data_IF_092322694245
#
_entry.id   IF_092322694245
#
_cell.length_a   1.000
_cell.length_b   1.000
_cell.length_c   1.000
_cell.angle_alpha   90.00
_cell.angle_beta   90.00
_cell.angle_gamma   90.00
#
_symmetry.space_group_name_H-M   'P 1'
#
loop_
_entity.id
_entity.type
_entity.pdbx_description
1 polymer ?
#
# COMPACT_ATOMS: atom_id res chain seq x y z
N UNK A 1 18.67 33.81 -85.88
CA UNK A 1 17.30 34.46 -85.14
C UNK A 1 17.67 33.08 -83.95
N UNK A 2 18.10 33.90 -83.01
CA UNK A 2 18.61 32.95 -81.67
C UNK A 2 18.02 33.39 -80.57
N UNK A 3 16.56 32.84 -80.25
CA UNK A 3 16.03 32.74 -78.92
C UNK A 3 16.80 32.32 -77.52
N UNK A 4 17.07 33.45 -76.64
CA UNK A 4 17.85 32.88 -75.27
C UNK A 4 17.05 32.33 -74.44
N UNK A 5 16.85 31.30 -73.99
CA UNK A 5 15.57 30.94 -72.72
C UNK A 5 16.40 31.37 -71.26
N UNK A 6 16.05 32.23 -70.85
CA UNK A 6 16.64 32.48 -69.48
C UNK A 6 16.05 31.81 -68.53
N UNK A 7 16.64 30.27 -67.70
CA UNK A 7 15.95 29.44 -66.54
C UNK A 7 16.02 30.15 -65.15
N UNK A 8 15.44 30.69 -64.83
CA UNK A 8 15.26 31.31 -63.21
C UNK A 8 15.22 30.06 -62.48
N UNK A 9 16.16 29.67 -61.65
CA UNK A 9 16.25 29.00 -60.67
C UNK A 9 16.15 29.29 -59.18
N UNK A 10 14.95 29.26 -58.90
CA UNK A 10 14.08 28.91 -57.48
C UNK A 10 15.56 28.48 -56.49
N UNK A 11 15.46 28.07 -55.82
CA UNK A 11 16.32 27.79 -54.69
C UNK A 11 15.65 28.08 -53.13
N UNK A 12 14.71 27.23 -53.54
CA UNK A 12 13.86 26.72 -52.15
C UNK A 12 14.07 26.45 -50.66
N UNK A 13 15.05 27.32 -50.26
CA UNK A 13 15.99 27.02 -48.65
C UNK A 13 14.47 26.28 -47.74
N UNK A 14 14.45 25.15 -47.56
CA UNK A 14 13.83 24.82 -46.31
C UNK A 14 14.75 24.54 -45.30
N UNK A 15 14.33 25.66 -44.57
CA UNK A 15 14.35 25.73 -43.11
C UNK A 15 14.04 24.30 -42.54
N UNK A 16 14.34 23.23 -42.27
CA UNK A 16 14.35 22.43 -41.02
C UNK A 16 14.54 22.93 -40.11
N UNK A 17 12.93 23.41 -39.45
CA UNK A 17 13.32 23.12 -37.69
C UNK A 17 13.43 21.85 -37.07
N UNK A 18 14.69 21.62 -36.64
CA UNK A 18 15.03 20.55 -36.03
C UNK A 18 14.40 20.80 -34.70
N UNK A 19 13.49 20.26 -34.37
CA UNK A 19 12.84 20.28 -32.97
C UNK A 19 14.32 19.52 -32.36
N UNK A 20 15.14 20.96 -31.23
CA UNK A 20 16.16 20.47 -30.38
C UNK A 20 15.03 19.10 -29.75
N UNK A 21 16.10 18.14 -29.59
CA UNK A 21 15.78 17.05 -28.23
C UNK A 21 16.06 17.99 -27.19
N UNK A 22 14.84 17.59 -26.12
CA UNK A 22 14.55 17.70 -25.05
C UNK A 22 16.38 17.43 -24.24
N UNK A 23 16.62 18.37 -23.58
CA UNK A 23 17.87 18.07 -22.70
C UNK A 23 18.02 17.24 -21.73
N UNK A 24 19.30 16.03 -22.17
CA UNK A 24 19.23 14.95 -21.20
C UNK A 24 18.68 14.90 -19.95
N UNK A 25 17.38 14.58 -19.80
CA UNK A 25 16.83 14.52 -17.87
C UNK A 25 18.52 13.70 -17.45
N UNK A 26 19.16 14.48 -16.45
CA UNK A 26 20.14 13.90 -15.81
C UNK A 26 19.36 13.64 -14.67
N UNK A 27 19.17 12.01 -14.53
CA UNK A 27 18.14 10.91 -13.44
C UNK A 27 19.32 11.35 -11.91
N UNK A 28 18.70 12.17 -11.34
CA UNK A 28 19.48 12.57 -9.75
C UNK A 28 19.56 11.29 -8.96
N UNK A 29 20.52 10.91 -9.21
CA UNK A 29 21.23 9.65 -8.21
C UNK A 29 20.81 10.19 -7.11
N UNK A 30 19.97 9.68 -5.52
CA UNK A 30 19.63 9.53 -4.75
C UNK A 30 20.70 8.89 -3.95
N UNK A 31 21.27 9.09 -2.45
CA UNK A 31 22.08 8.61 -1.85
C UNK A 31 21.51 7.27 -0.99
N UNK A 32 21.26 6.73 -0.97
CA UNK A 32 20.61 5.25 0.18
C UNK A 32 20.20 6.00 1.05
N UNK A 33 19.27 5.28 1.66
CA UNK A 33 18.41 5.78 3.09
C UNK A 33 19.28 4.94 4.20
N UNK A 34 19.81 5.73 5.15
CA UNK A 34 20.10 5.32 6.13
C UNK A 34 19.80 6.24 7.32
N UNK A 35 20.45 6.29 8.53
CA UNK A 35 19.79 7.19 9.56
C UNK A 35 20.29 8.31 9.52
N UNK A 36 19.65 9.26 9.40
CA UNK A 36 20.12 11.00 9.05
C UNK A 36 19.14 11.39 9.27
N UNK A 37 19.96 12.76 9.24
CA UNK A 37 19.09 14.12 10.06
C UNK A 37 17.38 14.61 9.15
N UNK A 38 16.62 15.08 9.70
CA UNK A 38 15.59 15.97 8.92
C UNK A 38 16.36 16.54 7.91
N UNK A 39 17.30 16.93 8.16
CA UNK A 39 17.63 18.58 6.93
C UNK A 39 18.15 17.94 5.94
N UNK A 40 19.24 16.58 5.91
CA UNK A 40 19.28 15.82 4.97
C UNK A 40 18.61 15.46 4.09
N UNK A 41 17.49 14.27 4.97
CA UNK A 41 16.11 14.29 4.54
C UNK A 41 15.31 15.28 3.45
N UNK A 42 15.22 16.75 3.67
CA UNK A 42 14.52 17.21 2.94
C UNK A 42 15.24 17.44 2.12
N UNK A 43 16.76 17.99 1.99
CA UNK A 43 17.49 17.79 0.81
C UNK A 43 17.23 16.85 -0.30
N UNK A 44 16.69 15.85 0.38
CA UNK A 44 16.86 14.42 -0.64
C UNK A 44 15.45 14.13 -0.95
N UNK A 45 14.34 15.32 -0.65
CA UNK A 45 12.97 14.77 -1.00
C UNK A 45 12.58 15.19 -2.42
N UNK A 46 11.96 14.27 -2.94
CA UNK A 46 11.31 14.76 -4.62
C UNK A 46 9.95 13.95 -4.55
N UNK A 47 8.96 14.53 -5.11
CA UNK A 47 7.73 14.18 -5.30
C UNK A 47 7.68 12.75 -6.04
N UNK A 48 8.49 12.90 -7.87
CA UNK A 48 8.33 11.43 -8.37
C UNK A 48 9.11 10.42 -7.26
N UNK A 49 9.79 10.12 -6.09
CA UNK A 49 10.07 9.07 -5.04
C UNK A 49 8.57 8.39 -4.62
N UNK A 50 7.46 9.01 -4.67
CA UNK A 50 5.96 9.06 -4.41
C UNK A 50 5.35 8.58 -5.60
N UNK A 51 6.23 8.53 -7.29
CA UNK A 51 4.84 8.64 -8.56
C UNK A 51 4.24 9.57 -8.31
N UNK A 52 4.63 10.99 -7.98
CA UNK A 52 3.99 11.87 -7.85
C UNK A 52 4.36 12.88 -8.47
N UNK A 53 4.10 13.92 -9.40
CA UNK A 53 4.66 15.14 -10.36
C UNK A 53 4.51 16.49 -9.60
N UNK A 54 4.15 16.43 -8.63
CA UNK A 54 4.02 17.49 -7.16
C UNK A 54 3.82 17.34 -6.25
N UNK A 55 4.25 18.18 -5.29
CA UNK A 55 3.74 17.94 -3.81
C UNK A 55 2.03 17.79 -3.70
N UNK A 56 1.37 19.35 -4.21
CA UNK A 56 0.28 19.18 -4.99
C UNK A 56 -0.54 18.18 -5.00
N UNK A 57 -0.08 17.18 -5.89
CA UNK A 57 -0.89 15.21 -5.97
C UNK A 57 -1.28 15.07 -4.36
N UNK A 58 -0.87 15.40 -3.22
CA UNK A 58 -1.25 14.88 -2.07
C UNK A 58 -2.16 15.55 -1.28
N UNK A 59 -2.96 16.48 -2.24
CA UNK A 59 -3.92 17.50 -1.44
C UNK A 59 -5.45 16.56 -1.27
N UNK A 60 -5.58 15.29 -2.33
CA UNK A 60 -6.61 14.74 -1.65
C UNK A 60 -6.13 14.06 -0.39
N UNK A 61 -5.14 13.46 -0.09
CA UNK A 61 -4.95 12.29 0.88
C UNK A 61 -5.00 13.43 2.57
N UNK A 62 -4.39 14.45 1.96
CA UNK A 62 -4.63 15.62 2.72
C UNK A 62 -6.06 15.79 3.54
N UNK A 63 -7.14 16.03 2.46
CA UNK A 63 -8.03 16.62 2.56
C UNK A 63 -8.90 14.59 3.16
N UNK A 64 -8.42 13.61 2.78
CA UNK A 64 -9.21 12.65 3.78
C UNK A 64 -9.14 12.29 4.86
N UNK A 65 -7.73 12.41 5.53
CA UNK A 65 -6.95 12.91 6.93
C UNK A 65 -7.51 14.16 7.36
N UNK A 66 -8.19 14.88 7.02
CA UNK A 66 -8.87 15.96 7.85
C UNK A 66 -10.08 15.75 8.13
N UNK A 67 -10.83 14.95 6.78
CA UNK A 67 -12.07 14.63 7.30
C UNK A 67 -12.26 13.54 8.61
N UNK A 68 -11.35 12.77 8.55
CA UNK A 68 -11.23 11.45 9.49
C UNK A 68 -10.91 12.26 11.19
N UNK A 69 -9.92 13.24 11.38
CA UNK A 69 -9.21 13.73 11.86
C UNK A 69 -10.41 14.76 12.92
N UNK A 70 -11.10 15.68 11.94
CA UNK A 70 -11.95 16.84 12.17
C UNK A 70 -13.35 15.84 12.53
N UNK A 71 -13.56 14.59 12.65
CA UNK A 71 -14.61 13.51 13.36
C UNK A 71 -14.46 13.57 14.78
N UNK A 72 -13.56 13.56 15.23
CA UNK A 72 -12.74 13.65 16.59
C UNK A 72 -12.79 14.90 17.55
N UNK A 73 -13.30 14.69 19.18
CA UNK A 73 -13.09 15.58 19.51
C UNK A 73 -12.04 16.05 19.91
N UNK A 74 -11.99 17.33 19.51
CA UNK A 74 -10.41 18.18 19.29
C UNK A 74 -9.33 18.26 20.85
N UNK A 75 -9.86 18.00 21.75
CA UNK A 75 -8.87 18.30 23.01
C UNK A 75 -8.76 16.73 23.63
N UNK A 76 -9.13 15.65 22.60
CA UNK A 76 -9.47 14.18 22.77
C UNK A 76 -7.73 13.57 22.76
N UNK A 77 -7.49 12.90 23.29
CA UNK A 77 -5.54 12.56 23.32
C UNK A 77 -5.93 11.15 21.91
N UNK A 78 -5.01 11.73 20.76
CA UNK A 78 -4.83 10.63 19.94
C UNK A 78 -4.16 9.77 20.68
N UNK A 79 -2.86 9.94 20.62
CA UNK A 79 -1.69 9.46 21.17
C UNK A 79 -0.78 9.82 22.74
N UNK A 80 -0.76 8.83 23.33
CA UNK A 80 0.37 9.29 24.56
C UNK A 80 1.27 8.50 24.58
N UNK A 81 2.88 9.02 24.71
CA UNK A 81 3.53 7.92 24.96
C UNK A 81 4.72 8.69 25.63
N UNK A 82 6.01 8.19 26.17
CA UNK A 82 6.76 9.04 26.54
C UNK A 82 7.35 10.14 25.67
N UNK A 83 7.68 11.13 26.02
CA UNK A 83 7.96 12.18 25.03
C UNK A 83 7.08 13.07 24.02
N UNK A 84 5.73 12.56 24.00
CA UNK A 84 4.58 12.30 22.86
C UNK A 84 3.44 12.33 23.42
N UNK A 85 2.92 13.42 23.37
CA UNK A 85 1.02 13.67 23.59
C UNK A 85 0.83 14.76 22.86
N UNK A 86 -0.35 14.17 21.61
CA UNK A 86 -0.96 14.38 20.64
C UNK A 86 -2.54 14.52 20.86
N UNK A 87 -2.91 15.63 20.48
CA UNK A 87 -4.19 15.77 20.66
C UNK A 87 -5.23 15.37 18.88
N UNK A 88 -6.03 15.35 18.91
CA UNK A 88 -6.77 15.62 17.31
C UNK A 88 -6.71 16.89 17.24
N UNK A 89 -6.67 17.57 17.99
CA UNK A 89 -6.39 19.29 17.31
C UNK A 89 -5.40 19.17 16.96
N UNK A 90 -4.21 18.80 17.47
CA UNK A 90 -2.92 19.28 17.04
C UNK A 90 -2.72 18.31 15.47
N UNK A 91 -3.00 17.13 15.40
CA UNK A 91 -3.32 16.10 14.05
C UNK A 91 -4.21 17.43 12.89
N UNK A 92 -5.00 18.01 13.72
CA UNK A 92 -6.23 19.09 12.77
C UNK A 92 -4.88 20.24 12.37
N UNK A 93 -4.39 21.19 12.72
CA UNK A 93 -3.49 22.06 12.77
C UNK A 93 -2.34 21.72 12.19
N UNK A 94 -1.70 20.47 11.86
CA UNK A 94 -0.76 20.00 11.05
C UNK A 94 -1.58 19.49 9.99
N UNK A 95 -2.62 19.21 9.48
CA UNK A 95 -2.37 18.88 8.31
C UNK A 95 -2.91 20.13 7.80
N UNK A 96 -3.86 21.02 7.89
CA UNK A 96 -3.68 21.95 7.61
C UNK A 96 -3.01 22.86 7.57
N UNK A 97 -1.97 22.93 8.00
CA UNK A 97 -0.68 23.84 7.68
C UNK A 97 0.04 22.74 6.67
N UNK A 98 0.17 21.46 6.24
CA UNK A 98 1.01 20.93 5.57
C UNK A 98 0.03 21.30 3.92
N UNK A 99 -1.48 21.09 4.20
CA UNK A 99 -2.61 22.17 2.97
C UNK A 99 -1.84 22.98 2.36
N UNK A 100 -1.72 23.89 3.30
CA UNK A 100 -1.42 25.60 3.16
C UNK A 100 0.48 25.22 2.42
N UNK A 101 0.80 24.68 3.03
CA UNK A 101 2.46 24.78 2.16
C UNK A 101 2.22 23.79 0.98
N UNK A 102 1.55 22.89 1.09
CA UNK A 102 1.76 22.62 -0.93
C UNK A 102 1.87 22.62 -1.89
N UNK A 103 1.45 24.28 -2.10
CA UNK A 103 2.00 24.46 -3.34
C UNK A 103 3.24 25.35 -4.12
N UNK A 104 3.70 25.62 -2.38
CA UNK A 104 5.05 25.98 -2.47
C UNK A 104 6.32 24.32 -1.99
N UNK A 105 5.38 23.95 -1.71
CA UNK A 105 7.06 22.79 -1.48
C UNK A 105 7.87 22.05 -2.52
N UNK A 106 7.56 22.67 -3.82
CA UNK A 106 8.15 21.98 -4.96
C UNK A 106 9.55 22.75 -5.35
N UNK A 107 9.19 24.15 -4.90
CA UNK A 107 10.29 24.96 -4.91
C UNK A 107 10.91 25.53 -3.39
N UNK A 108 10.61 25.04 -2.29
CA UNK A 108 10.66 25.91 -1.05
C UNK A 108 10.52 24.35 -0.06
N UNK A 109 11.29 23.26 0.02
CA UNK A 109 10.83 22.13 1.01
C UNK A 109 11.31 22.04 2.49
N UNK A 110 12.19 23.37 2.02
CA UNK A 110 12.55 23.44 3.61
C UNK A 110 11.85 24.42 4.22
N UNK A 111 10.62 24.59 3.90
CA UNK A 111 9.45 24.80 4.61
C UNK A 111 8.84 23.73 5.90
N UNK A 112 9.35 22.68 5.21
CA UNK A 112 8.71 21.56 6.07
C UNK A 112 9.48 21.36 7.45
N UNK A 113 10.80 21.55 7.31
CA UNK A 113 11.73 22.07 8.66
C UNK A 113 11.57 23.57 9.50
N UNK A 114 10.79 24.75 9.19
CA UNK A 114 10.62 25.70 9.29
C UNK A 114 9.63 25.57 10.13
N UNK A 115 8.34 25.02 9.49
CA UNK A 115 6.56 24.94 10.33
C UNK A 115 6.63 23.40 10.98
N UNK A 116 7.11 22.38 10.88
CA UNK A 116 6.61 21.49 12.07
C UNK A 116 8.23 21.17 12.82
N UNK A 117 7.90 20.31 14.18
CA UNK A 117 8.70 19.50 15.04
C UNK A 117 8.39 18.48 14.22
N UNK A 118 9.41 17.49 14.20
CA UNK A 118 9.67 16.48 13.68
C UNK A 118 10.54 15.43 14.57
N UNK A 119 8.79 14.76 14.97
CA UNK A 119 8.99 13.51 16.15
C UNK A 119 9.46 12.39 15.92
N UNK A 120 10.66 12.48 15.75
CA UNK A 120 11.67 10.52 15.74
C UNK A 120 11.06 9.56 16.37
N UNK A 121 10.39 8.70 15.31
CA UNK A 121 10.26 7.45 15.63
C UNK A 121 11.50 6.45 15.85
N UNK A 122 11.94 6.21 17.12
CA UNK A 122 13.13 5.98 18.21
C UNK A 122 13.13 4.44 17.51
N UNK A 123 14.23 4.26 17.23
CA UNK A 123 14.71 2.27 17.56
C UNK A 123 14.50 2.56 15.62
N UNK A 124 14.19 3.48 15.01
CA UNK A 124 13.43 3.00 13.31
C UNK A 124 13.14 2.53 12.88
N UNK A 125 11.87 2.05 12.11
CA UNK A 125 10.96 1.72 11.11
C UNK A 125 11.37 0.28 10.64
N UNK A 126 10.70 -0.83 11.03
CA UNK A 126 10.46 -1.96 9.64
C UNK A 126 9.21 -2.03 8.99
N UNK A 127 9.82 -1.32 7.66
CA UNK A 127 9.27 -1.60 6.23
C UNK A 127 8.68 -2.84 6.09
N UNK A 128 7.46 -2.87 5.68
CA UNK A 128 7.22 -3.69 4.41
C UNK A 128 6.36 -3.05 3.95
N UNK A 129 5.87 -3.91 2.57
CA UNK A 129 4.58 -3.46 1.49
C UNK A 129 3.22 -4.23 1.46
N UNK A 130 2.31 -3.37 1.13
CA UNK A 130 0.99 -4.18 0.62
C UNK A 130 0.39 -3.78 -0.98
N UNK A 131 -0.11 -4.48 -1.41
CA UNK A 131 -0.47 -3.89 -2.87
C UNK A 131 -2.17 -4.06 -2.96
N UNK A 132 -3.12 -4.03 -4.39
CA UNK A 132 -3.98 -4.34 -4.67
C UNK A 132 -3.82 -5.30 -5.49
N UNK A 133 -4.25 -6.99 -5.04
CA UNK A 133 -3.95 -8.21 -5.78
C UNK A 133 -5.24 -7.96 -6.74
N UNK A 134 -4.61 -8.22 -8.46
CA UNK A 134 -6.09 -8.88 -9.47
C UNK A 134 -6.07 -10.31 -9.35
N UNK A 135 -7.02 -11.20 -9.09
CA UNK A 135 -7.42 -12.36 -9.08
C UNK A 135 -8.41 -12.81 -10.16
N UNK A 136 -8.15 -13.64 -10.63
CA UNK A 136 -8.70 -14.22 -11.85
C UNK A 136 -10.02 -15.11 -10.83
N UNK A 137 -11.02 -14.97 -11.52
CA UNK A 137 -12.28 -15.09 -10.77
C UNK A 137 -13.80 -15.34 -11.55
N UNK A 138 -14.70 -16.06 -11.41
CA UNK A 138 -16.15 -16.23 -11.82
C UNK A 138 -16.81 -15.98 -10.78
N UNK A 139 -18.04 -15.62 -11.55
CA UNK A 139 -19.01 -15.44 -10.64
C UNK A 139 -20.08 -16.45 -9.98
N UNK A 140 -20.01 -17.91 -10.69
CA UNK A 140 -20.77 -18.82 -10.44
C UNK A 140 -19.20 -20.30 -10.17
N UNK A 141 -19.65 -20.99 -9.43
CA UNK A 141 -18.75 -22.22 -9.63
C UNK A 141 -18.59 -22.83 -10.59
N UNK A 142 -17.41 -23.37 -11.41
CA UNK A 142 -17.46 -23.91 -12.82
C UNK A 142 -15.79 -24.82 -12.51
N UNK A 143 -15.76 -25.37 -13.42
CA UNK A 143 -14.34 -26.17 -13.79
C UNK A 143 -13.48 -24.69 -13.77
N UNK A 144 -12.19 -25.30 -12.84
CA UNK A 144 -11.21 -24.00 -12.91
C UNK A 144 -11.10 -22.63 -12.17
N UNK A 145 -12.98 -23.25 -11.46
CA UNK A 145 -13.13 -21.35 -10.91
C UNK A 145 -13.88 -22.38 -9.36
N UNK A 146 -13.20 -22.89 -8.64
CA UNK A 146 -13.48 -23.68 -7.30
C UNK A 146 -13.44 -23.06 -5.81
N UNK A 147 -12.85 -21.68 -5.91
CA UNK A 147 -12.02 -21.79 -4.53
C UNK A 147 -13.14 -20.31 -4.25
N UNK A 148 -13.74 -20.84 -3.19
CA UNK A 148 -14.99 -19.60 -3.10
C UNK A 148 -14.37 -18.07 -1.97
N UNK A 149 -14.76 -16.83 -2.60
CA UNK A 149 -14.82 -15.94 -1.96
C UNK A 149 -15.45 -15.48 -1.07
N UNK A 150 -15.29 -15.97 0.41
CA UNK A 150 -16.77 -15.43 1.07
C UNK A 150 -17.02 -13.94 1.74
N UNK A 151 -18.07 -13.29 1.61
CA UNK A 151 -18.72 -12.55 2.16
C UNK A 151 -19.22 -12.38 3.67
N UNK A 152 -19.36 -11.95 4.91
CA UNK A 152 -19.58 -11.68 6.16
C UNK A 152 -20.30 -12.85 6.72
N UNK A 153 -19.83 -13.56 7.37
CA UNK A 153 -21.22 -14.66 8.03
C UNK A 153 -21.99 -13.24 8.95
N UNK A 154 -23.52 -13.81 8.89
CA UNK A 154 -24.12 -12.43 9.16
C UNK A 154 -24.46 -12.72 10.95
N UNK A 155 -23.41 -13.89 11.65
CA UNK A 155 -23.85 -14.49 12.63
C UNK A 155 -22.23 -14.53 13.49
N UNK A 156 -21.64 -14.21 12.88
CA UNK A 156 -19.75 -13.89 13.03
C UNK A 156 -19.41 -13.31 14.12
N UNK A 157 -20.37 -11.90 14.40
CA UNK A 157 -19.87 -11.03 16.06
C UNK A 157 -20.48 -11.88 16.89
N UNK A 158 -21.76 -13.02 16.85
CA UNK A 158 -22.53 -13.05 17.88
C UNK A 158 -21.82 -14.42 18.47
N UNK A 159 -21.39 -15.12 17.46
CA UNK A 159 -20.52 -16.40 18.01
C UNK A 159 -19.16 -15.82 18.33
N UNK A 160 -18.49 -14.82 17.80
CA UNK A 160 -17.38 -14.51 18.24
C UNK A 160 -17.29 -13.97 19.56
N UNK A 161 -18.47 -13.16 19.73
CA UNK A 161 -18.74 -12.41 21.07
C UNK A 161 -18.91 -13.86 22.67
N UNK A 162 -19.81 -15.02 21.93
CA UNK A 162 -19.96 -16.12 22.66
C UNK A 162 -18.73 -17.34 22.94
N UNK A 163 -17.71 -17.33 22.18
CA UNK A 163 -17.06 -18.21 21.90
C UNK A 163 -15.17 -17.52 22.00
N UNK A 164 -14.84 -16.40 21.72
CA UNK A 164 -13.98 -15.86 21.62
C UNK A 164 -13.68 -15.71 20.05
N UNK A 165 -14.05 -16.92 19.07
CA UNK A 165 -13.78 -17.16 17.77
C UNK A 165 -14.48 -17.81 17.13
N UNK A 166 -14.77 -17.72 15.51
CA UNK A 166 -15.21 -18.04 14.46
C UNK A 166 -14.85 -19.19 14.30
N UNK A 167 -15.04 -20.17 13.49
CA UNK A 167 -14.11 -21.27 12.71
C UNK A 167 -13.25 -20.73 11.82
N UNK A 168 -11.95 -21.48 12.15
CA UNK A 168 -10.89 -21.68 11.59
C UNK A 168 -10.50 -21.87 10.32
N UNK A 169 -9.50 -21.43 9.33
CA UNK A 169 -9.08 -21.92 8.10
C UNK A 169 -9.92 -23.03 7.67
N UNK A 170 -9.37 -24.08 8.64
CA UNK A 170 -8.92 -25.85 7.94
C UNK A 170 -10.63 -26.11 7.95
N UNK A 171 -11.25 -25.39 8.69
CA UNK A 171 -12.92 -26.22 9.40
C UNK A 171 -13.71 -25.13 8.00
N UNK A 172 -13.43 -24.37 7.04
CA UNK A 172 -14.23 -23.05 6.70
C UNK A 172 -13.85 -23.74 5.12
N UNK A 173 -12.52 -24.27 4.59
CA UNK A 173 -11.78 -24.62 3.50
C UNK A 173 -11.98 -26.08 3.27
N UNK A 174 -11.69 -26.62 4.69
CA UNK A 174 -12.10 -28.35 4.05
C UNK A 174 -12.97 -28.68 4.42
N UNK A 175 -13.93 -28.58 5.57
CA UNK A 175 -15.39 -28.88 6.27
C UNK A 175 -16.02 -28.68 5.54
N UNK A 176 -16.29 -27.27 4.35
CA UNK A 176 -16.81 -26.24 4.30
C UNK A 176 -18.03 -25.79 5.00
N UNK A 177 -18.06 -25.54 6.23
CA UNK A 177 -19.07 -25.06 6.68
C UNK A 177 -19.78 -23.85 6.55
N UNK A 178 -19.43 -23.15 5.61
CA UNK A 178 -19.85 -22.22 4.76
C UNK A 178 -20.54 -22.08 3.22
N UNK A 179 -20.15 -23.14 2.65
CA UNK A 179 -20.23 -23.86 1.82
C UNK A 179 -22.27 -24.00 1.46
N UNK A 180 -22.96 -22.59 0.58
CA UNK A 180 -24.42 -23.50 -0.02
C UNK A 180 -24.82 -22.76 1.06
N UNK A 181 -24.65 -21.40 1.73
CA UNK A 181 -24.95 -20.17 2.35
C UNK A 181 -25.39 -18.89 2.23
N UNK A 182 -25.40 -19.00 0.77
CA UNK A 182 -24.86 -17.57 0.07
C UNK A 182 -24.40 -16.80 0.45
N UNK A 183 -23.01 -17.13 1.21
CA UNK A 183 -21.65 -16.17 1.59
C UNK A 183 -20.96 -16.08 0.83
N UNK A 184 -21.47 -17.25 -0.56
CA UNK A 184 -19.88 -17.19 -1.59
C UNK A 184 -20.24 -15.60 -2.67
N UNK A 185 -19.17 -14.57 -2.69
CA UNK A 185 -18.99 -13.58 -3.31
C UNK A 185 -18.62 -13.92 -4.61
N UNK A 186 -17.74 -14.96 -5.06
CA UNK A 186 -17.39 -15.14 -6.47
C UNK A 186 -16.66 -16.58 -5.74
N UNK A 187 -15.63 -17.16 -6.89
CA UNK A 187 -15.24 -17.97 -6.91
C UNK A 187 -14.21 -17.90 -8.00
N UNK A 188 -12.84 -18.07 -7.31
CA UNK A 188 -11.47 -17.75 -7.95
C UNK A 188 -10.77 -19.09 -8.38
N UNK A 189 -9.76 -19.13 -8.79
CA UNK A 189 -8.60 -20.53 -9.79
C UNK A 189 -8.32 -21.44 -9.07
N UNK A 190 -7.26 -20.18 -8.21
CA UNK A 190 -6.32 -20.99 -7.26
C UNK A 190 -6.73 -20.37 -5.45
N UNK A 191 -6.67 -21.07 -4.35
CA UNK A 191 -6.87 -21.24 -3.25
C UNK A 191 -5.63 -20.20 -2.89
N UNK A 192 -4.44 -19.98 -3.85
CA UNK A 192 -3.23 -19.58 -3.32
C UNK A 192 -3.47 -17.59 -3.38
N UNK A 193 -4.09 -17.15 -4.48
CA UNK A 193 -4.74 -16.04 -4.90
C UNK A 193 -5.55 -15.46 -3.78
N UNK A 194 -6.69 -16.46 -3.44
CA UNK A 194 -7.65 -16.26 -2.16
C UNK A 194 -6.54 -15.76 -0.87
N UNK A 195 -5.59 -16.71 -0.79
CA UNK A 195 -4.78 -16.57 0.57
C UNK A 195 -3.99 -15.11 1.07
N UNK A 196 -3.32 -15.13 -0.12
CA UNK A 196 -2.78 -13.00 -0.33
C UNK A 196 -3.48 -12.51 -0.50
N UNK A 197 -4.99 -12.73 -1.17
CA UNK A 197 -6.04 -11.75 -1.23
C UNK A 197 -6.41 -10.90 0.33
N UNK A 198 -6.67 -12.05 1.12
CA UNK A 198 -7.08 -11.94 2.70
C UNK A 198 -5.54 -11.47 3.51
N UNK A 199 -4.63 -11.73 2.77
CA UNK A 199 -3.34 -11.28 3.66
C UNK A 199 -3.65 -9.58 3.54
N UNK A 200 -3.95 -9.21 1.77
CA UNK A 200 -3.59 -7.80 1.53
C UNK A 200 -5.41 -6.81 2.05
N UNK A 201 -6.11 -8.06 2.07
CA UNK A 201 -7.42 -7.09 2.89
C UNK A 201 -8.02 -6.52 1.56
N UNK A 202 -7.98 -6.41 0.48
CA UNK A 202 -8.10 -5.90 -0.48
C UNK A 202 -8.08 -6.70 -2.03
N UNK A 203 -8.72 -6.26 -3.19
CA UNK A 203 -8.19 -6.44 -4.49
C UNK A 203 -9.17 -6.28 -5.47
N UNK A 204 -9.12 -6.67 -6.76
CA UNK A 204 -9.63 -6.89 -7.38
C UNK A 204 -9.91 -8.29 -8.30
N UNK A 205 -11.08 -8.46 -8.58
CA UNK A 205 -11.83 -9.74 -9.12
C UNK A 205 -11.63 -9.53 -10.40
N UNK A 206 -11.30 -9.98 -11.16
CA UNK A 206 -10.68 -10.00 -12.94
C UNK A 206 -12.09 -11.36 -13.26
N UNK A 207 -13.14 -11.60 -13.44
CA UNK A 207 -13.77 -12.31 -14.20
C UNK A 207 -13.53 -12.31 -15.27
N UNK A 208 -13.95 -13.90 -15.54
CA UNK A 208 -13.83 -14.53 -17.11
C UNK A 208 -14.60 -14.26 -18.10
N UNK A 209 -15.33 -13.07 -17.77
CA UNK A 209 -16.31 -12.32 -18.88
C UNK A 209 -15.69 -10.72 -19.00
N UNK A 210 -14.25 -10.62 -18.76
CA UNK A 210 -13.41 -9.35 -18.50
C UNK A 210 -14.17 -8.45 -17.78
N UNK A 211 -15.26 -8.42 -16.84
CA UNK A 211 -15.33 -7.87 -16.04
C UNK A 211 -14.68 -7.82 -14.54
N UNK A 212 -14.67 -6.79 -13.90
CA UNK A 212 -13.99 -6.35 -13.00
C UNK A 212 -14.90 -5.91 -11.59
N UNK A 213 -14.47 -6.48 -10.64
CA UNK A 213 -15.42 -5.89 -8.93
C UNK A 213 -14.27 -5.61 -8.22
N UNK A 214 -14.21 -4.78 -6.80
CA UNK A 214 -13.65 -4.26 -6.26
C UNK A 214 -13.67 -5.60 -5.23
N UNK A 215 -13.33 -5.75 -4.28
CA UNK A 215 -13.31 -6.52 -2.39
C UNK A 215 -12.70 -5.74 -1.61
N UNK A 216 -13.22 -5.34 -0.45
CA UNK A 216 -12.69 -4.82 0.40
C UNK A 216 -12.99 -5.74 1.93
N UNK A 217 -12.14 -5.67 3.05
CA UNK A 217 -12.29 -6.20 3.95
C UNK A 217 -13.41 -5.77 4.95
N UNK A 218 -14.31 -6.69 5.11
CA UNK A 218 -15.20 -6.75 5.86
C UNK A 218 -15.13 -7.55 7.22
N UNK A 219 -14.43 -8.22 7.76
CA UNK A 219 -14.47 -9.00 8.95
C UNK A 219 -13.41 -9.83 8.60
N UNK A 220 -12.89 -10.55 10.36
CA UNK A 220 -12.46 -11.75 10.12
C UNK A 220 -12.81 -12.94 11.19
N UNK A 221 -12.19 -13.76 11.35
CA UNK A 221 -12.99 -15.15 12.12
C UNK A 221 -12.00 -15.03 13.81
N UNK A 222 -12.02 -14.03 14.15
CA UNK A 222 -11.08 -13.85 15.18
C UNK A 222 -9.67 -14.43 15.44
N UNK A 223 -9.45 -14.96 14.91
CA UNK A 223 -8.27 -16.19 15.27
C UNK A 223 -6.76 -15.68 15.12
N UNK A 224 -5.37 -15.28 15.64
CA UNK A 224 -4.29 -15.04 15.32
C UNK A 224 -3.84 -15.37 14.26
N UNK A 225 -3.28 -14.49 13.54
CA UNK A 225 -2.88 -14.47 12.23
C UNK A 225 -1.29 -15.34 12.60
N UNK A 226 -1.12 -16.00 11.80
CA UNK A 226 0.22 -16.58 11.00
C UNK A 226 0.74 -16.59 9.77
N UNK A 227 2.28 -16.21 9.80
CA UNK A 227 2.51 -16.05 8.42
C UNK A 227 3.04 -16.92 7.71
N UNK A 228 2.33 -17.54 6.40
CA UNK A 228 2.61 -18.66 5.95
C UNK A 228 4.45 -18.42 5.71
N UNK A 229 4.73 -17.61 5.28
CA UNK A 229 6.37 -17.16 4.85
C UNK A 229 6.83 -17.69 6.09
N UNK A 230 6.67 -17.51 7.49
CA UNK A 230 7.41 -18.06 8.70
C UNK A 230 7.02 -19.30 8.86
N UNK A 231 5.90 -20.08 8.77
CA UNK A 231 5.07 -21.46 9.01
C UNK A 231 6.61 -21.80 7.62
N UNK A 232 6.71 -21.51 6.41
CA UNK A 232 7.18 -22.28 5.56
C UNK A 232 8.77 -22.21 5.77
N UNK A 233 9.28 -21.21 6.54
CA UNK A 233 10.78 -21.20 6.97
C UNK A 233 10.98 -22.52 7.98
N UNK A 234 10.32 -21.83 8.63
CA UNK A 234 10.43 -23.12 10.14
C UNK A 234 10.29 -24.29 9.50
N UNK A 235 9.24 -24.91 8.40
CA UNK A 235 8.96 -26.03 8.21
C UNK A 235 10.50 -26.61 7.21
N UNK A 236 11.64 -25.23 6.96
CA UNK A 236 12.56 -25.91 5.87
C UNK A 236 12.27 -25.81 4.42
N UNK A 237 11.11 -25.47 4.05
CA UNK A 237 10.43 -25.39 2.89
C UNK A 237 11.08 -24.44 1.66
N UNK A 238 11.34 -23.22 2.84
CA UNK A 238 12.17 -21.88 2.06
C UNK A 238 12.71 -21.18 2.77
N UNK A 239 14.04 -20.05 2.27
CA UNK A 239 15.15 -19.63 2.65
C UNK A 239 14.65 -18.48 3.33
N UNK A 240 14.00 -17.56 2.21
CA UNK A 240 13.07 -16.23 2.57
C UNK A 240 12.27 -16.23 3.53
N UNK A 241 11.19 -16.84 2.49
CA UNK A 241 9.90 -16.98 3.13
C UNK A 241 9.20 -15.74 2.40
N UNK A 242 9.58 -14.97 1.38
CA UNK A 242 8.91 -13.69 0.87
C UNK A 242 7.35 -14.31 -0.24
N UNK A 243 7.19 -13.61 -1.06
CA UNK A 243 5.93 -14.10 -1.63
C UNK A 243 5.77 -14.58 -2.44
N UNK A 244 6.92 -14.39 -3.60
CA UNK A 244 7.63 -14.93 -4.88
C UNK A 244 7.97 -16.70 -4.47
N UNK A 245 8.63 -16.68 -3.44
CA UNK A 245 9.79 -17.81 -3.45
C UNK A 245 8.77 -18.59 -2.60
N UNK A 246 7.45 -18.46 -1.88
CA UNK A 246 6.08 -19.21 -1.06
C UNK A 246 5.30 -19.49 -2.51
N UNK A 247 4.76 -18.38 -3.48
CA UNK A 247 3.60 -19.05 -4.78
C UNK A 247 4.48 -19.73 -5.57
N UNK A 248 6.27 -19.47 -6.08
CA UNK A 248 6.92 -20.60 -6.57
C UNK A 248 6.74 -22.00 -6.26
N UNK A 249 7.00 -22.30 -4.69
CA UNK A 249 6.89 -23.07 -4.10
C UNK A 249 5.79 -23.59 -4.17
N UNK A 250 4.54 -23.50 -4.13
CA UNK A 250 3.61 -23.67 -4.36
C UNK A 250 2.73 -23.83 -5.46
N UNK A 251 3.52 -23.71 -6.69
CA UNK A 251 3.59 -23.92 -7.60
C UNK A 251 3.71 -25.22 -8.27
N UNK A 252 5.18 -25.80 -7.59
CA UNK A 252 5.74 -26.58 -7.35
C UNK A 252 5.24 -27.97 -6.29
N UNK A 253 4.53 -27.21 -5.91
CA UNK A 253 3.88 -28.70 -4.81
C UNK A 253 2.16 -28.43 -5.07
N UNK A 254 1.45 -28.80 -5.40
CA UNK A 254 0.10 -28.82 -5.80
C UNK A 254 -0.88 -29.12 -4.52
N UNK A 255 -0.17 -30.69 -4.08
CA UNK A 255 -0.50 -31.41 -3.34
C UNK A 255 -0.65 -30.91 -1.60
N UNK A 256 -0.05 -29.84 -1.71
CA UNK A 256 0.53 -29.23 -0.51
C UNK A 256 -0.04 -28.15 -0.04
N UNK A 257 -0.61 -27.43 -1.11
CA UNK A 257 -0.71 -25.87 -0.73
C UNK A 257 -1.70 -26.10 0.68
N UNK A 258 -2.93 -26.61 0.31
CA UNK A 258 -4.18 -27.11 1.50
C UNK A 258 -3.62 -27.37 3.19
N UNK A 259 -2.05 -28.27 3.19
CA UNK A 259 -1.57 -28.49 4.20
C UNK A 259 -1.42 -27.10 4.69
N UNK A 260 -0.27 -26.25 4.19
CA UNK A 260 0.31 -25.01 4.66
C UNK A 260 -0.86 -23.94 4.86
N UNK A 261 -1.39 -23.48 3.75
CA UNK A 261 -2.43 -22.48 3.84
C UNK A 261 -3.48 -22.61 5.42
N UNK A 262 -3.36 -24.38 5.83
CA UNK A 262 -4.24 -24.15 6.87
C UNK A 262 -3.47 -23.79 7.81
N UNK A 263 -2.19 -23.93 8.24
CA UNK A 263 -1.44 -23.64 9.52
C UNK A 263 -2.10 -22.33 10.20
N UNK A 264 -2.15 -21.44 9.51
CA UNK A 264 -3.14 -19.90 9.08
C UNK A 264 -4.27 -20.37 9.72
N UNK A 265 -4.81 -20.02 11.08
CA UNK A 265 -6.20 -20.46 11.37
C UNK A 265 -6.87 -19.33 11.26
N UNK A 266 -5.93 -17.77 10.89
CA UNK A 266 -7.21 -17.01 10.26
C UNK A 266 -7.91 -16.87 8.95
N UNK A 267 -8.56 -16.80 8.65
CA UNK A 267 -9.46 -16.09 7.61
C UNK A 267 -10.21 -14.50 7.58
N UNK A 268 -10.40 -14.19 6.57
CA UNK A 268 -10.88 -12.80 6.34
C UNK A 268 -12.01 -13.32 5.29
N UNK A 269 -13.39 -11.99 5.64
CA UNK A 269 -14.69 -11.96 4.60
C UNK A 269 -14.15 -10.77 4.20
N UNK A 270 -14.95 -10.08 2.97
CA UNK A 270 -15.21 -9.79 1.80
C UNK A 270 -16.06 -9.05 1.92
N UNK A 271 -16.54 -8.03 1.61
CA UNK A 271 -18.05 -7.32 0.65
C UNK A 271 -17.28 -6.96 -0.68
N UNK A 272 -18.34 -6.38 -1.59
CA UNK A 272 -18.11 -5.56 -2.93
C UNK A 272 -18.03 -4.22 -2.25
N UNK A 273 -16.88 -3.80 -3.57
CA UNK A 273 -16.58 -2.15 -2.93
C UNK A 273 -16.82 -1.55 -4.07
N UNK A 274 -17.22 -0.02 -4.35
CA UNK A 274 -17.52 0.28 -5.16
C UNK A 274 -16.30 1.13 -6.18
N UNK A 275 -15.08 1.10 -5.24
CA UNK A 275 -13.56 1.36 -5.93
C UNK A 275 -12.57 0.69 -5.15
N UNK A 276 -11.50 0.74 -5.67
CA UNK A 276 -10.43 0.29 -5.15
C UNK A 276 -10.03 -0.06 -3.28
N UNK A 277 -8.96 0.06 -2.88
CA UNK A 277 -8.80 -0.93 -1.84
C UNK A 277 -9.15 0.54 -0.71
N UNK A 278 -9.92 0.26 0.31
CA UNK A 278 -10.38 1.04 1.73
C UNK A 278 -9.39 1.22 2.79
N UNK A 279 -8.95 1.66 3.38
CA UNK A 279 -8.16 1.51 4.50
C UNK A 279 -9.48 1.96 5.67
N UNK A 280 -8.53 1.59 7.25
CA UNK A 280 -9.03 1.66 8.26
C UNK A 280 -10.24 2.99 8.67
N UNK A 281 -9.84 4.48 7.66
CA UNK A 281 -10.58 5.66 7.76
C UNK A 281 -11.73 5.86 7.11
N UNK A 282 -11.98 4.74 6.34
CA UNK A 282 -13.05 4.31 5.59
C UNK A 282 -12.90 5.18 4.43
N UNK A 283 -11.74 5.64 4.03
CA UNK A 283 -11.74 6.45 2.74
C UNK A 283 -10.73 5.32 2.13
N UNK A 284 -10.77 5.63 0.32
CA UNK A 284 -9.76 4.29 -0.68
C UNK A 284 -8.23 4.97 -0.35
N UNK A 285 -7.24 4.14 -0.06
CA UNK A 285 -5.83 4.74 0.18
C UNK A 285 -5.45 4.85 -1.19
N UNK A 286 -4.43 5.59 -0.95
CA UNK A 286 -3.58 6.44 -2.23
C UNK A 286 -2.17 5.72 -2.11
N UNK A 287 -1.23 5.51 -3.71
CA UNK A 287 -0.64 4.86 -3.66
C UNK A 287 0.96 5.44 -2.99
N UNK A 288 1.68 5.09 -2.58
CA UNK A 288 2.80 5.76 -2.16
C UNK A 288 2.84 6.01 -0.94
N UNK A 289 1.67 7.03 -0.34
CA UNK A 289 0.86 8.24 0.65
C UNK A 289 0.39 7.58 1.60
N UNK A 290 -0.65 6.30 1.33
CA UNK A 290 -1.26 5.74 2.75
C UNK A 290 -0.57 4.70 3.51
N UNK A 291 -0.11 4.60 4.57
CA UNK A 291 0.52 4.43 5.62
C UNK A 291 -0.24 3.53 6.27
N UNK A 292 -0.22 2.13 6.43
CA UNK A 292 -0.71 1.39 7.69
C UNK A 292 0.51 1.66 8.95
N UNK A 293 -0.26 1.61 10.06
CA UNK A 293 0.44 1.71 11.58
C UNK A 293 -0.41 1.21 13.04
N UNK A 294 0.50 1.20 13.49
CA UNK A 294 -0.01 1.25 14.65
C UNK A 294 -0.89 1.92 15.38
N UNK A 295 -2.16 1.95 15.59
CA UNK A 295 -2.90 3.84 15.69
C UNK A 295 -2.29 3.25 17.47
N UNK A 296 -2.11 3.06 18.47
CA UNK A 296 -1.37 2.88 19.45
C UNK A 296 -0.48 3.62 19.66
N UNK A 297 0.95 3.68 18.20
CA UNK A 297 2.10 4.49 18.03
C UNK A 297 2.05 5.49 17.14
N UNK A 298 1.36 5.59 16.11
CA UNK A 298 1.37 6.61 15.33
C UNK A 298 -0.61 6.40 15.26
N UNK A 299 -0.97 7.61 15.31
CA UNK A 299 -2.61 7.58 14.94
C UNK A 299 -2.79 7.76 14.01
N UNK A 300 -4.37 7.24 13.56
CA UNK A 300 -4.68 7.70 12.46
C UNK A 300 -4.67 9.31 12.25
N UNK A 301 -4.63 9.84 10.80
CA UNK A 301 -4.56 11.02 10.31
C UNK A 301 -2.90 11.91 10.81
N UNK A 302 -2.30 10.52 11.41
CA UNK A 302 -0.72 11.30 11.24
C UNK A 302 0.36 11.82 10.20
N UNK A 303 0.59 12.95 9.69
CA UNK A 303 1.73 12.48 8.64
C UNK A 303 3.00 12.25 9.03
N UNK A 304 3.64 11.22 8.38
CA UNK A 304 4.93 10.85 8.48
C UNK A 304 5.81 10.99 7.65
N UNK A 305 6.81 11.23 7.67
CA UNK A 305 8.25 11.94 6.94
C UNK A 305 8.77 10.38 7.11
N UNK A 306 9.14 9.26 6.22
CA UNK A 306 9.57 7.80 6.27
C UNK A 306 10.56 8.27 4.96
N UNK A 307 11.72 7.24 5.15
CA UNK A 307 13.00 6.95 4.18
C UNK A 307 13.08 5.44 4.37
N UNK A 308 13.16 4.97 3.40
CA UNK A 308 13.55 3.21 3.27
C UNK A 308 14.02 2.75 1.94
N UNK A 309 15.20 1.62 1.91
CA UNK A 309 15.33 1.74 0.63
C UNK A 309 14.83 0.28 0.18
N UNK A 310 13.89 0.53 -0.89
CA UNK A 310 12.38 -0.12 -1.68
C UNK A 310 13.66 -1.34 -2.60
N UNK A 311 13.00 -2.62 -3.03
CA UNK A 311 13.75 -3.37 -3.79
C UNK A 311 13.09 -2.63 -5.04
N UNK A 312 13.98 -3.09 -6.08
CA UNK A 312 13.61 -2.70 -7.90
C UNK A 312 14.29 -3.79 -8.62
N UNK A 313 13.68 -4.47 -9.33
CA UNK A 313 13.93 -5.80 -10.37
C UNK A 313 15.45 -5.28 -10.91
N UNK A 314 15.80 -4.06 -11.59
CA UNK A 314 16.49 -3.66 -12.56
C UNK A 314 18.01 -3.26 -11.22
N UNK A 315 18.21 -2.44 -10.66
CA UNK A 315 18.76 -1.75 -9.64
C UNK A 315 19.04 -2.30 -8.26
N UNK A 316 18.09 -3.36 -8.03
CA UNK A 316 18.60 -3.93 -6.69
C UNK A 316 17.86 -3.30 -5.52
N UNK A 317 18.27 -2.28 -4.83
CA UNK A 317 17.48 -1.25 -4.10
C UNK A 317 17.63 0.19 -4.30
N UNK A 318 16.41 0.84 -4.53
CA UNK A 318 16.44 2.34 -4.87
C UNK A 318 15.95 3.15 -3.57
N UNK A 319 16.52 4.05 -3.36
CA UNK A 319 15.90 5.04 -2.40
C UNK A 319 14.55 5.30 -2.35
N UNK A 320 14.16 5.52 -1.43
CA UNK A 320 12.83 5.95 -1.34
C UNK A 320 12.76 7.21 0.25
N UNK A 321 12.50 8.37 -0.31
CA UNK A 321 12.25 9.46 0.83
C UNK A 321 10.75 9.98 0.64
N UNK A 322 10.03 9.74 1.78
CA UNK A 322 8.42 10.36 1.25
C UNK A 322 8.05 10.80 2.03
N UNK A 323 6.70 11.77 2.08
CA UNK A 323 5.60 12.53 2.98
C UNK A 323 4.05 11.04 2.65
N UNK A 324 4.09 10.32 3.65
CA UNK A 324 2.88 9.85 3.95
C UNK A 324 1.70 10.15 4.74
N UNK A 325 1.07 9.34 4.85
CA UNK A 325 -0.42 9.18 5.75
C UNK A 325 -0.75 8.30 6.67
N UNK A 326 -1.15 8.34 8.22
CA UNK A 326 -1.30 7.12 8.49
C UNK A 326 -3.08 6.80 8.11
N UNK A 327 -3.11 5.90 7.18
CA UNK A 327 -4.79 6.02 7.57
C UNK A 327 -5.10 5.08 6.74
N UNK A 328 -4.24 3.46 7.46
CA UNK A 328 -4.52 2.15 7.30
C UNK A 328 -4.07 1.64 8.62
N UNK A 329 -4.45 0.35 8.94
CA UNK A 329 -4.13 -0.27 10.01
C UNK A 329 -4.07 -1.87 9.37
N UNK A 330 -3.02 -2.60 10.18
CA UNK A 330 -2.82 -4.16 10.06
C UNK A 330 -2.77 -4.94 10.91
N UNK A 331 -3.43 -6.48 10.87
CA UNK A 331 -3.22 -7.21 11.91
C UNK A 331 -1.63 -7.62 12.53
N UNK A 332 -1.13 -7.50 11.42
CA UNK A 332 0.65 -7.63 12.10
C UNK A 332 1.02 -6.58 11.98
N UNK A 333 0.57 -5.15 11.75
CA UNK A 333 1.08 -3.78 11.85
C UNK A 333 1.32 -3.45 13.64
N UNK A 334 2.54 -3.39 14.21
CA UNK A 334 2.30 -3.16 15.51
C UNK A 334 3.71 -2.56 15.80
N UNK A 335 3.38 -1.41 16.78
CA UNK A 335 5.00 -0.44 17.18
C UNK A 335 5.30 0.20 16.25
N UNK A 336 6.63 -0.04 16.22
CA UNK A 336 7.46 0.23 15.01
C UNK A 336 7.53 -0.29 13.79
N UNK A 337 6.44 -0.53 12.98
CA UNK A 337 6.73 -1.60 11.73
C UNK A 337 5.36 -0.57 11.05
N UNK A 338 5.69 0.00 9.96
CA UNK A 338 4.74 0.78 8.69
C UNK A 338 4.84 0.01 7.51
N UNK A 339 3.50 -0.08 7.19
CA UNK A 339 3.22 -1.08 5.71
C UNK A 339 2.90 0.12 5.16
N UNK A 340 3.43 -0.06 3.37
CA UNK A 340 3.15 1.12 2.96
C UNK A 340 2.28 0.46 1.46
N UNK A 341 1.53 1.08 1.51
CA UNK A 341 0.34 0.74 -0.09
C UNK A 341 1.14 1.15 -1.12
N UNK A 342 1.84 0.83 -2.22
CA UNK A 342 2.37 0.41 -3.00
C UNK A 342 1.52 0.59 -3.59
N UNK A 343 0.65 0.56 -4.16
CA UNK A 343 -0.71 0.50 -5.53
C UNK A 343 -0.87 -0.73 -6.12
N UNK A 344 -1.84 -1.07 -7.49
CA UNK A 344 -1.96 -1.76 -7.53
C UNK A 344 -1.27 -2.29 -9.09
N UNK A 345 -0.21 -1.87 -9.53
CA UNK A 345 0.49 -2.33 -10.99
C UNK A 345 1.76 -3.13 -10.54
N UNK A 346 2.39 -3.55 -11.60
CA UNK A 346 3.53 -5.00 -11.66
C UNK A 346 4.66 -4.01 -10.40
N UNK A 347 4.94 -3.23 -10.66
CA UNK A 347 5.70 -2.38 -9.76
C UNK A 347 5.17 -2.43 -8.01
N UNK A 348 4.28 -1.92 -7.68
CA UNK A 348 3.50 -2.18 -6.57
C UNK A 348 3.63 -3.94 -6.15
N UNK A 349 3.13 -4.23 -6.61
CA UNK A 349 3.52 -6.27 -6.43
C UNK A 349 4.96 -6.59 -6.31
N UNK A 350 5.73 -6.29 -6.93
CA UNK A 350 7.27 -6.35 -6.63
C UNK A 350 7.59 -5.93 -5.32
N UNK A 351 7.48 -4.77 -5.45
CA UNK A 351 8.31 -3.54 -4.07
C UNK A 351 7.50 -4.48 -2.83
N UNK A 352 6.14 -4.30 -2.74
CA UNK A 352 5.03 -4.98 -1.63
C UNK A 352 5.53 -6.43 -1.23
N UNK A 353 6.20 -7.12 -2.30
CA UNK A 353 6.88 -8.96 -2.30
C UNK A 353 7.57 -8.87 -1.23
N UNK A 354 8.43 -7.92 -1.21
CA UNK A 354 9.91 -8.09 -1.30
C UNK A 354 10.45 -7.15 -0.39
N UNK A 355 9.56 -6.08 0.11
CA UNK A 355 10.30 -4.99 0.90
C UNK A 355 10.23 -5.67 2.64
N UNK A 356 11.41 -5.91 2.62
CA UNK A 356 11.27 -6.15 4.23
C UNK A 356 13.06 -5.15 4.70
N UNK A 357 12.82 -4.00 4.97
CA UNK A 357 14.04 -3.27 5.07
C UNK A 357 14.00 -2.03 6.95
N UNK A 358 14.81 -1.51 7.34
CA UNK A 358 14.45 -0.76 8.19
C UNK A 358 14.85 0.83 7.46
N UNK A 359 14.62 2.15 8.00
CA UNK A 359 14.51 2.94 7.94
C UNK A 359 13.78 4.07 8.87
N UNK A 360 14.63 5.15 8.70
CA UNK A 360 14.04 6.16 9.73
C UNK A 360 12.42 6.94 9.64
N UNK A 361 12.32 7.06 10.55
CA UNK A 361 10.69 7.94 10.42
C UNK A 361 10.48 9.10 11.35
N UNK A 362 9.44 9.90 11.05
CA UNK A 362 9.69 11.30 12.07
C UNK A 362 7.78 11.51 12.21
N UNK A 363 6.92 11.31 12.91
CA UNK A 363 5.71 12.26 13.01
C UNK A 363 6.27 13.93 12.97
N UNK A 364 5.29 14.39 12.08
CA UNK A 364 5.33 15.86 11.56
C UNK A 364 4.00 16.18 12.31
N UNK A 365 4.76 17.33 13.37
CA UNK A 365 3.44 18.30 14.35
C UNK A 365 3.90 19.78 13.90
N UNK A 366 2.87 20.55 13.50
CA UNK A 366 2.85 21.78 13.23
C UNK A 366 3.29 22.42 14.76
N UNK A 367 4.08 23.68 14.32
CA UNK A 367 4.74 24.36 15.48
C UNK A 367 4.18 25.39 15.75
#
# INVERSE_FOLDING_TARGET
MLRLLLLLAVTMALFACAKQAPPPVVERTLPPVGFESPEFFVSNLLPASQDLTSWKDMAPSVRKSLRYVNSKPKDAIAVQRPGLTVTWGDLSRTLERLQELLPRLDKEPELLLANFRWAEVTGGINYSGYYEPAVPASRTRKPGYTQAIYGLPPDLNKVVAKRGQYYDRRTIEEKQVLAGKGLELAWAADPVDVFFLEIQGSGRLIFDDGTQAYVNYAGQNGHKYKSSGRIMREKGLLRRGDIFEQREWFKNNPDRVREILNDNPSYVFFKYGMRGPTGAMGYQVDDWLTLATDRGFIPLGSIVAYGVNIPDETKGKMPLRGIGFAQDVGGAIKRNRIDIFCGGDQRANYVASHLDAKGPAWVLLAR
#
